data_IF_562452716551
#
_entry.id   IF_562452716551
#
_cell.length_a   1.000
_cell.length_b   1.000
_cell.length_c   1.000
_cell.angle_alpha   90.00
_cell.angle_beta   90.00
_cell.angle_gamma   90.00
#
_symmetry.space_group_name_H-M   'P 1'
#
loop_
_entity.id
_entity.type
_entity.pdbx_description
1 polymer ?
#
# COMPACT_ATOMS: atom_id res chain seq x y z
N UNK A 1 -39.31 4.24 -77.35
CA UNK A 1 -38.34 2.85 -77.26
C UNK A 1 -38.15 2.68 -75.56
N UNK A 2 -38.45 1.44 -75.12
CA UNK A 2 -37.95 0.44 -73.94
C UNK A 2 -37.69 1.76 -72.80
N UNK A 3 -38.74 1.65 -71.85
CA UNK A 3 -38.54 0.86 -70.54
C UNK A 3 -37.73 0.25 -69.87
N UNK A 4 -38.09 0.59 -68.72
CA UNK A 4 -37.58 -0.52 -67.30
C UNK A 4 -37.50 0.06 -66.16
N UNK A 5 -38.35 0.07 -65.35
CA UNK A 5 -38.33 -0.99 -64.09
C UNK A 5 -37.34 -0.76 -63.08
N UNK A 6 -37.48 -0.80 -61.79
CA UNK A 6 -38.57 -0.19 -60.77
C UNK A 6 -37.59 -0.70 -59.78
N UNK A 7 -37.94 0.14 -58.18
CA UNK A 7 -37.21 -0.48 -56.92
C UNK A 7 -36.92 -1.35 -56.39
N UNK A 8 -35.63 -1.09 -55.80
CA UNK A 8 -36.32 -2.38 -54.37
C UNK A 8 -34.88 -2.00 -52.94
N UNK A 9 -35.47 -2.01 -52.11
CA UNK A 9 -34.80 -1.69 -50.38
C UNK A 9 -33.62 -2.51 -50.67
N UNK A 10 -32.75 -1.45 -49.55
CA UNK A 10 -31.84 -2.63 -48.82
C UNK A 10 -31.08 -1.78 -47.56
N UNK A 11 -31.42 -1.91 -46.36
CA UNK A 11 -31.08 -0.90 -45.15
C UNK A 11 -29.80 -1.72 -44.97
N UNK A 12 -29.29 -1.26 -43.80
CA UNK A 12 -27.87 -1.58 -43.41
C UNK A 12 -26.33 -1.91 -44.19
N UNK A 13 -25.33 -0.94 -44.22
CA UNK A 13 -25.11 -0.85 -42.68
C UNK A 13 -24.35 0.61 -41.88
N UNK A 14 -25.47 1.28 -41.36
CA UNK A 14 -25.20 2.38 -40.27
C UNK A 14 -24.62 1.81 -38.84
N UNK A 15 -23.80 1.18 -39.49
CA UNK A 15 -23.15 0.12 -38.15
C UNK A 15 -21.78 -0.41 -38.24
N UNK A 16 -21.11 -0.43 -39.53
CA UNK A 16 -19.66 -0.58 -39.88
C UNK A 16 -18.73 0.54 -40.01
N UNK A 17 -18.88 1.98 -39.23
CA UNK A 17 -18.06 2.77 -38.90
C UNK A 17 -17.70 3.03 -37.73
N UNK A 18 -17.58 2.49 -36.80
CA UNK A 18 -17.21 2.68 -35.31
C UNK A 18 -15.98 1.08 -34.74
N UNK A 19 -15.21 0.46 -35.62
CA UNK A 19 -14.84 -0.56 -35.97
C UNK A 19 -13.48 -0.42 -36.65
N UNK A 20 -13.12 0.63 -36.81
CA UNK A 20 -11.13 0.59 -36.89
C UNK A 20 -10.44 2.31 -36.21
N UNK A 21 -10.30 2.15 -35.03
CA UNK A 21 -9.08 2.97 -34.59
C UNK A 21 -9.09 2.44 -33.50
N UNK A 22 -8.24 1.51 -33.33
CA UNK A 22 -7.48 0.79 -32.65
C UNK A 22 -6.63 0.47 -33.29
N UNK A 23 -5.89 1.33 -33.53
CA UNK A 23 -4.12 2.12 -33.67
C UNK A 23 -4.00 3.15 -32.15
N UNK A 24 -3.57 2.18 -30.56
CA UNK A 24 -3.03 3.30 -29.66
C UNK A 24 -1.80 2.82 -30.71
N UNK A 25 -0.92 3.96 -31.20
CA UNK A 25 0.05 4.43 -31.08
C UNK A 25 0.74 4.17 -29.79
N UNK A 26 1.69 3.66 -29.50
CA UNK A 26 2.21 3.50 -28.13
C UNK A 26 2.79 4.92 -27.75
N UNK A 27 2.98 5.37 -26.88
CA UNK A 27 3.22 6.68 -26.47
C UNK A 27 4.64 6.60 -26.89
N UNK A 28 4.85 7.37 -28.01
CA UNK A 28 6.72 7.90 -28.05
C UNK A 28 7.11 8.00 -27.02
N UNK A 29 8.29 6.72 -26.84
CA UNK A 29 9.13 7.10 -25.68
C UNK A 29 9.65 8.11 -26.11
N UNK A 30 9.51 9.17 -24.39
CA UNK A 30 10.46 10.02 -23.78
C UNK A 30 11.43 9.49 -23.89
N UNK A 31 12.28 10.60 -24.69
CA UNK A 31 13.77 10.80 -24.51
C UNK A 31 13.93 10.42 -23.16
N UNK A 32 15.33 9.60 -22.69
CA UNK A 32 15.88 9.33 -21.33
C UNK A 32 16.56 10.66 -20.71
N UNK A 33 15.14 11.70 -19.82
CA UNK A 33 15.93 12.83 -19.51
C UNK A 33 16.67 12.30 -18.01
N UNK A 34 18.23 12.42 -17.99
CA UNK A 34 19.40 12.74 -17.26
C UNK A 34 19.78 13.41 -16.61
N UNK A 35 19.72 13.66 -16.08
CA UNK A 35 20.26 14.83 -14.61
C UNK A 35 21.82 14.66 -14.31
N UNK A 36 22.79 15.38 -14.89
CA UNK A 36 24.13 15.51 -14.65
C UNK A 36 24.57 16.21 -13.87
N UNK A 37 25.16 16.53 -13.12
CA UNK A 37 26.10 17.12 -12.07
C UNK A 37 26.61 18.68 -13.12
N UNK A 38 26.67 19.96 -12.49
CA UNK A 38 27.27 20.45 -13.14
C UNK A 38 27.54 21.93 -12.15
N UNK A 39 27.89 23.04 -13.00
CA UNK A 39 28.05 24.27 -12.07
C UNK A 39 27.43 24.40 -11.27
N UNK A 40 25.84 24.15 -11.62
CA UNK A 40 24.64 25.06 -11.31
C UNK A 40 23.94 23.74 -10.34
N UNK A 41 24.22 22.67 -10.75
CA UNK A 41 23.65 21.24 -9.66
C UNK A 41 24.65 20.26 -9.19
N UNK A 42 24.91 20.23 -8.10
CA UNK A 42 25.09 19.51 -7.24
C UNK A 42 23.95 18.06 -6.53
N UNK A 43 24.21 17.14 -6.36
CA UNK A 43 24.06 15.91 -6.12
C UNK A 43 24.24 16.57 -4.27
N UNK A 44 23.24 16.34 -3.37
CA UNK A 44 23.37 17.04 -2.17
C UNK A 44 23.30 15.49 -1.40
N UNK A 45 24.41 14.82 -0.26
CA UNK A 45 24.01 13.43 -0.14
C UNK A 45 23.40 13.56 0.99
N UNK A 46 22.07 13.38 1.58
CA UNK A 46 21.58 13.34 2.39
C UNK A 46 20.94 11.67 2.66
N UNK A 47 20.94 11.61 3.89
CA UNK A 47 20.10 9.96 4.76
C UNK A 47 18.75 10.42 5.29
N UNK A 48 18.42 9.79 5.31
CA UNK A 48 16.99 9.70 5.66
C UNK A 48 16.72 8.97 7.13
N UNK A 49 17.90 8.46 7.65
CA UNK A 49 18.86 7.85 9.09
C UNK A 49 18.62 8.64 9.74
N UNK A 50 17.60 8.86 10.90
CA UNK A 50 18.14 9.66 12.40
C UNK A 50 18.70 9.00 13.50
N UNK A 51 19.65 9.93 13.95
CA UNK A 51 20.91 9.40 14.44
C UNK A 51 19.94 9.54 16.11
N UNK A 52 20.61 8.04 16.91
CA UNK A 52 20.19 8.04 18.02
C UNK A 52 20.02 8.98 19.11
N UNK A 53 19.22 9.24 20.01
CA UNK A 53 19.43 10.48 20.73
C UNK A 53 19.32 12.05 20.35
N UNK A 54 19.61 11.81 19.00
CA UNK A 54 19.97 13.31 18.28
C UNK A 54 18.65 14.29 18.36
N UNK A 55 18.41 15.40 18.17
CA UNK A 55 17.31 16.44 17.63
C UNK A 55 16.16 15.97 16.65
N UNK A 56 16.68 15.00 15.90
CA UNK A 56 15.18 14.07 15.57
C UNK A 56 14.66 12.75 15.68
N UNK A 57 15.37 12.11 16.98
CA UNK A 57 15.01 11.39 17.76
C UNK A 57 14.26 11.62 18.91
N UNK A 58 12.72 11.04 17.90
CA UNK A 58 11.38 11.34 18.75
C UNK A 58 10.76 9.69 19.10
N UNK A 59 12.23 8.66 19.93
CA UNK A 59 11.54 7.51 19.74
C UNK A 59 11.32 7.65 21.42
N UNK A 60 11.50 8.59 22.26
CA UNK A 60 10.52 8.38 23.41
C UNK A 60 9.52 9.22 23.63
N UNK A 61 8.48 9.62 22.33
CA UNK A 61 7.45 10.11 22.36
C UNK A 61 7.10 8.36 22.57
N UNK A 62 7.05 7.29 22.53
CA UNK A 62 6.13 5.82 22.07
C UNK A 62 6.81 5.20 23.17
N UNK A 63 6.42 4.37 23.92
CA UNK A 63 6.43 2.62 24.83
C UNK A 63 6.59 2.19 23.51
N UNK A 64 8.04 1.29 24.35
CA UNK A 64 8.00 -0.37 23.33
C UNK A 64 7.66 -1.50 24.31
N UNK A 65 7.43 -2.76 24.02
CA UNK A 65 6.43 -2.64 22.65
C UNK A 65 5.17 -2.41 22.80
N UNK A 66 4.81 -2.41 21.68
CA UNK A 66 3.10 -2.62 21.32
C UNK A 66 2.48 -3.39 22.15
N UNK A 67 1.53 -2.84 22.87
CA UNK A 67 0.40 -3.29 23.45
C UNK A 67 0.87 -3.81 25.29
N UNK A 68 2.11 -3.20 25.79
CA UNK A 68 2.33 -2.69 26.65
C UNK A 68 1.77 -2.31 28.35
N UNK A 69 0.91 -1.58 27.65
CA UNK A 69 -0.51 -1.43 29.01
C UNK A 69 -1.94 -1.68 28.02
N UNK A 70 -1.84 -2.87 28.01
CA UNK A 70 -3.34 -3.32 27.03
C UNK A 70 -3.69 -3.07 25.47
N UNK A 71 -5.04 -3.35 25.92
CA UNK A 71 -5.82 -3.17 24.19
C UNK A 71 -6.05 -1.63 24.21
N UNK A 72 -6.27 -1.49 22.94
CA UNK A 72 -6.65 0.04 22.94
C UNK A 72 -8.32 0.18 23.36
N UNK A 73 -8.23 1.03 23.82
CA UNK A 73 -10.24 1.27 24.35
C UNK A 73 -10.45 2.60 24.15
N UNK A 74 -12.02 2.82 23.84
CA UNK A 74 -12.54 4.36 23.84
C UNK A 74 -12.57 4.86 25.02
N UNK A 75 -12.67 5.95 25.13
CA UNK A 75 -12.91 6.38 26.77
C UNK A 75 -14.48 7.05 26.65
N UNK A 76 -14.98 7.40 27.65
CA UNK A 76 -16.46 8.13 27.90
C UNK A 76 -16.48 9.67 27.00
N UNK A 77 -15.21 10.17 27.06
CA UNK A 77 -14.91 11.37 26.58
C UNK A 77 -14.54 11.22 25.10
N UNK A 78 -14.47 10.12 24.16
CA UNK A 78 -14.56 9.57 22.68
C UNK A 78 -13.22 9.91 22.58
N UNK A 79 -11.82 9.63 23.41
CA UNK A 79 -10.52 9.43 22.88
C UNK A 79 -10.53 7.84 23.21
N UNK A 80 -9.27 7.74 22.65
CA UNK A 80 -7.90 6.46 23.09
C UNK A 80 -7.60 6.15 24.07
N UNK A 81 -7.91 5.67 24.59
CA UNK A 81 -6.84 5.05 25.76
C UNK A 81 -6.37 3.31 25.69
N UNK A 82 -5.33 3.26 26.36
CA UNK A 82 -5.00 1.59 26.87
C UNK A 82 -6.00 1.49 28.43
N UNK A 83 -6.13 -0.05 28.37
CA UNK A 83 -6.55 -0.63 28.85
C UNK A 83 -6.10 -0.33 30.49
N UNK A 84 -4.92 -0.57 30.70
CA UNK A 84 -4.03 -0.33 31.98
C UNK A 84 -3.88 1.19 32.59
N UNK A 85 -4.44 2.01 31.51
CA UNK A 85 -3.88 3.18 31.49
C UNK A 85 -5.28 4.47 30.89
N UNK A 86 -6.54 4.00 31.59
CA UNK A 86 -7.56 4.80 30.85
C UNK A 86 -7.63 6.31 30.91
N UNK A 87 -7.06 6.44 31.70
CA UNK A 87 -7.06 7.81 32.52
C UNK A 87 -6.13 8.70 31.58
N UNK A 88 -5.14 7.88 30.66
CA UNK A 88 -4.42 8.74 29.93
C UNK A 88 -4.53 8.92 28.18
N UNK A 89 -4.81 9.63 26.89
CA UNK A 89 -5.05 9.78 26.31
C UNK A 89 -3.59 9.19 25.54
N UNK A 90 -4.51 8.58 24.44
CA UNK A 90 -3.30 8.07 23.19
C UNK A 90 -3.48 8.96 21.76
N UNK A 91 -3.00 9.35 21.53
CA UNK A 91 -2.99 9.53 19.99
C UNK A 91 -2.22 8.78 19.11
N UNK A 92 -2.98 8.76 18.05
CA UNK A 92 -2.50 7.74 17.18
C UNK A 92 -1.39 8.62 15.78
N UNK A 93 -0.27 8.30 15.24
CA UNK A 93 0.10 9.16 14.81
C UNK A 93 1.31 8.27 13.56
N UNK A 94 0.92 7.80 12.20
CA UNK A 94 1.62 6.64 11.71
C UNK A 94 1.27 6.94 10.00
N UNK A 95 1.79 6.22 9.42
CA UNK A 95 2.48 5.73 7.94
C UNK A 95 1.37 4.79 6.95
N UNK A 96 1.20 4.67 6.20
CA UNK A 96 0.76 3.57 5.27
C UNK A 96 1.99 2.57 4.72
N UNK A 97 1.99 1.52 4.54
CA UNK A 97 2.24 0.13 3.96
C UNK A 97 1.35 -0.14 3.07
N UNK A 98 1.54 0.22 1.62
CA UNK A 98 0.29 0.05 0.72
C UNK A 98 1.55 -1.61 -0.15
N UNK A 99 0.95 -2.62 -1.10
CA UNK A 99 0.91 -3.45 -1.87
C UNK A 99 2.49 -4.49 -0.95
N UNK A 100 3.49 -4.64 -1.89
CA UNK A 100 4.60 -5.38 -1.73
C UNK A 100 5.36 -4.35 -0.60
N UNK A 101 5.02 -3.05 -0.13
CA UNK A 101 5.71 -2.54 1.01
C UNK A 101 5.18 -3.26 2.94
N UNK A 102 4.28 -3.70 2.27
CA UNK A 102 4.49 -5.08 3.12
C UNK A 102 4.83 -6.61 3.16
N UNK A 103 5.98 -7.25 2.33
CA UNK A 103 6.26 -8.00 2.28
C UNK A 103 8.06 -7.92 2.14
N UNK A 104 8.46 -7.03 2.48
CA UNK A 104 10.13 -6.52 3.24
C UNK A 104 10.97 -8.29 3.51
N UNK A 105 12.06 -7.85 2.88
CA UNK A 105 13.30 -8.86 2.99
C UNK A 105 13.24 -7.96 5.50
N UNK A 106 13.40 -9.33 5.62
CA UNK A 106 13.69 -9.10 7.28
C UNK A 106 14.50 -7.64 7.68
N UNK A 107 15.78 -8.05 7.23
CA UNK A 107 16.71 -6.63 7.41
C UNK A 107 16.00 -5.19 6.92
N UNK A 108 14.86 -5.07 5.72
CA UNK A 108 14.79 -3.51 5.86
C UNK A 108 14.04 -3.71 6.61
N UNK A 109 12.86 -4.83 7.15
CA UNK A 109 11.53 -4.59 8.18
C UNK A 109 12.30 -3.97 9.40
N UNK A 110 13.53 -4.75 10.03
CA UNK A 110 14.25 -4.30 10.93
C UNK A 110 14.26 -2.54 10.69
N UNK A 111 15.21 -1.85 10.37
CA UNK A 111 15.53 -0.31 9.61
C UNK A 111 14.29 0.39 9.55
N UNK A 112 13.39 -0.32 8.80
CA UNK A 112 11.77 0.35 8.84
C UNK A 112 11.36 0.61 10.39
N UNK A 113 11.11 -0.44 11.35
CA UNK A 113 10.65 0.14 12.95
C UNK A 113 11.47 0.21 13.52
N UNK A 114 12.84 0.69 13.36
CA UNK A 114 13.79 1.64 13.52
C UNK A 114 13.60 2.89 13.17
N UNK A 115 13.60 3.20 12.29
CA UNK A 115 13.41 4.89 11.38
C UNK A 115 11.65 5.16 11.64
N UNK A 116 10.78 4.28 11.95
CA UNK A 116 9.50 4.79 12.15
C UNK A 116 9.72 5.35 13.44
N UNK A 117 10.25 4.51 14.78
CA UNK A 117 10.20 4.99 15.96
C UNK A 117 11.05 5.99 16.31
N UNK A 118 11.74 6.10 15.71
CA UNK A 118 12.98 7.41 15.88
C UNK A 118 11.95 8.79 15.35
N UNK A 119 11.12 8.46 13.97
CA UNK A 119 10.87 9.38 13.36
C UNK A 119 9.33 10.23 14.36
N UNK A 120 9.15 9.06 15.82
CA UNK A 120 7.68 9.35 16.46
C UNK A 120 6.98 8.36 16.24
N UNK A 121 6.50 7.86 14.83
CA UNK A 121 5.26 7.08 14.82
C UNK A 121 4.90 6.08 15.97
N UNK A 122 4.00 5.98 16.13
CA UNK A 122 3.14 4.61 16.71
C UNK A 122 2.47 4.03 16.27
N UNK A 123 1.79 3.96 14.91
CA UNK A 123 0.95 3.37 14.29
C UNK A 123 1.81 3.24 12.78
N UNK A 124 0.99 1.66 12.40
CA UNK A 124 1.48 1.64 10.61
C UNK A 124 0.07 1.13 10.34
N UNK A 125 -0.23 1.56 9.39
CA UNK A 125 -1.57 1.14 8.53
C UNK A 125 -0.79 -0.12 7.23
N UNK A 126 -1.80 -1.41 7.28
CA UNK A 126 -1.19 -2.18 6.33
C UNK A 126 -2.19 -1.71 5.54
N UNK A 127 -1.96 -1.94 4.34
CA UNK A 127 -3.04 -1.74 3.47
C UNK A 127 -2.60 -2.39 1.92
N UNK A 128 -3.53 -2.78 0.82
CA UNK A 128 -3.60 -3.56 -0.15
C UNK A 128 -2.56 -4.52 0.06
N UNK A 129 -2.75 -5.26 1.24
CA UNK A 129 -1.81 -6.46 1.09
C UNK A 129 -2.63 -7.68 0.86
N UNK A 130 -4.00 -7.89 0.79
CA UNK A 130 -4.80 -8.83 0.46
C UNK A 130 -4.82 -9.71 -0.82
N UNK A 131 -4.51 -9.06 -1.70
CA UNK A 131 -4.47 -8.98 -3.28
C UNK A 131 -2.98 -9.91 -3.02
N UNK A 132 -2.18 -9.51 -3.06
CA UNK A 132 -1.05 -9.72 -3.41
C UNK A 132 -0.33 -10.97 -2.08
N UNK A 133 -0.95 -11.60 -1.17
CA UNK A 133 -0.38 -12.20 0.14
C UNK A 133 -1.25 -13.47 -0.47
N UNK A 134 -2.05 -13.42 -1.59
CA UNK A 134 -2.44 -14.74 -2.33
C UNK A 134 -1.50 -15.70 -3.45
N UNK A 135 -1.19 -17.10 -3.53
CA UNK A 135 -0.82 -17.07 -4.61
C UNK A 135 -1.35 -17.18 -6.02
N UNK A 136 -0.20 -16.77 -6.58
CA UNK A 136 -0.94 -16.07 -8.05
C UNK A 136 -1.04 -16.90 -8.90
N UNK A 137 -2.76 -17.11 -9.40
CA UNK A 137 -3.35 -17.68 -10.12
C UNK A 137 -3.95 -18.95 -8.72
N UNK A 138 -3.67 -19.05 -7.48
CA UNK A 138 -5.18 -19.41 -6.94
C UNK A 138 -6.07 -19.52 -5.97
N UNK A 139 -6.79 -20.74 -5.33
CA UNK A 139 -7.80 -19.97 -5.05
C UNK A 139 -7.57 -18.60 -3.94
N UNK A 140 -8.37 -17.89 -3.82
CA UNK A 140 -8.77 -16.53 -3.21
C UNK A 140 -7.81 -16.95 -1.22
N UNK A 141 -8.38 -17.90 -0.90
CA UNK A 141 -7.46 -18.93 0.71
C UNK A 141 -6.53 -19.41 0.43
N UNK A 142 -5.47 -19.28 -0.68
CA UNK A 142 -4.63 -20.05 -0.81
C UNK A 142 -3.49 -19.12 -0.49
N UNK A 143 -2.66 -18.66 0.76
CA UNK A 143 -1.57 -17.82 0.72
C UNK A 143 -0.34 -18.33 0.57
N UNK A 144 0.18 -17.18 -0.34
CA UNK A 144 1.77 -17.61 -0.44
C UNK A 144 2.23 -16.71 1.11
N UNK A 145 3.64 -18.57 1.19
CA UNK A 145 3.48 -18.88 2.72
C UNK A 145 5.04 -17.76 2.95
N UNK A 146 5.61 -17.73 1.81
CA UNK A 146 6.59 -16.63 2.18
C UNK A 146 6.68 -15.61 2.53
N UNK A 147 5.43 -14.61 2.15
CA UNK A 147 4.96 -13.24 2.10
C UNK A 147 4.25 -13.25 2.80
N UNK A 148 3.57 -14.39 3.64
CA UNK A 148 2.51 -14.29 5.13
C UNK A 148 3.85 -14.37 6.38
N UNK A 149 5.11 -15.19 6.20
CA UNK A 149 6.31 -14.78 6.58
C UNK A 149 6.62 -13.51 6.85
N UNK A 150 7.14 -12.92 5.88
CA UNK A 150 7.39 -11.68 5.71
C UNK A 150 6.78 -10.64 6.22
N UNK A 151 5.15 -10.42 5.81
CA UNK A 151 4.46 -9.21 6.87
C UNK A 151 4.01 -10.10 8.29
N UNK A 152 4.50 -11.09 8.55
CA UNK A 152 4.29 -11.69 10.37
C UNK A 152 5.35 -11.16 11.02
N UNK A 153 6.64 -11.51 10.03
CA UNK A 153 8.10 -10.86 10.30
C UNK A 153 7.80 -9.38 10.86
N UNK A 154 7.19 -8.59 10.06
CA UNK A 154 7.16 -6.77 9.80
C UNK A 154 6.49 -6.27 10.93
N UNK A 155 4.66 -7.32 11.13
CA UNK A 155 4.61 -7.14 12.21
C UNK A 155 5.15 -7.17 13.71
N UNK A 156 5.89 -8.30 13.71
CA UNK A 156 6.60 -8.57 14.99
C UNK A 156 7.80 -6.96 15.57
N UNK A 157 8.39 -6.97 14.31
CA UNK A 157 9.33 -5.83 14.24
C UNK A 157 8.55 -4.55 14.77
N UNK A 158 7.96 -4.44 14.05
CA UNK A 158 6.72 -2.69 14.53
C UNK A 158 6.36 -2.76 15.69
N UNK A 159 6.05 -4.23 16.45
CA UNK A 159 4.99 -4.34 17.64
C UNK A 159 6.25 -3.96 18.35
N UNK A 160 7.48 -4.78 18.42
CA UNK A 160 8.58 -4.55 18.77
C UNK A 160 9.26 -3.08 19.83
N UNK A 161 9.30 -2.29 18.13
CA UNK A 161 9.64 -1.06 18.19
C UNK A 161 8.28 0.03 18.84
N UNK A 162 7.65 -0.30 18.94
CA UNK A 162 6.22 0.56 20.15
C UNK A 162 5.03 0.59 19.04
N UNK A 163 4.83 0.76 17.65
CA UNK A 163 4.29 0.45 16.87
C UNK A 163 2.95 -0.39 16.56
N UNK A 164 2.08 0.42 17.02
CA UNK A 164 0.68 -0.24 17.04
C UNK A 164 0.16 -0.68 15.23
N UNK A 165 -0.63 -1.37 15.00
CA UNK A 165 -1.63 -1.93 13.33
C UNK A 165 -2.72 -1.86 13.41
N UNK A 166 -2.60 -0.57 12.03
CA UNK A 166 -3.98 -0.61 11.57
C UNK A 166 -4.43 -1.51 10.51
N UNK A 167 -5.35 -1.75 9.83
CA UNK A 167 -5.47 -2.97 8.49
C UNK A 167 -6.71 -3.12 7.92
N UNK A 168 -7.07 -3.56 7.06
CA UNK A 168 -8.00 -3.55 6.13
C UNK A 168 -8.78 -5.23 6.70
N UNK A 169 -9.85 -5.37 6.67
CA UNK A 169 -10.16 -6.89 6.54
C UNK A 169 -10.20 -7.51 5.45
N UNK A 170 -10.58 -6.47 4.35
CA UNK A 170 -10.62 -6.70 2.57
C UNK A 170 -10.24 -5.68 2.21
N UNK A 171 -9.60 -5.86 0.81
CA UNK A 171 -9.69 -4.95 0.02
C UNK A 171 -9.48 -4.90 -1.48
N UNK A 172 -8.76 -5.75 -1.79
CA UNK A 172 -8.81 -6.08 -3.59
C UNK A 172 -8.37 -7.46 -3.67
N UNK A 173 -8.81 -8.64 -2.76
CA UNK A 173 -8.57 -9.92 -2.56
C UNK A 173 -9.69 -10.30 -4.05
N UNK A 174 -9.11 -10.89 -5.20
CA UNK A 174 -10.16 -11.40 -6.18
C UNK A 174 -10.35 -13.39 -5.55
N UNK A 175 -11.80 -13.44 -6.04
CA UNK A 175 -12.40 -14.69 -6.09
C UNK A 175 -12.44 -15.46 -7.27
N UNK A 176 -12.05 -16.48 -7.36
CA UNK A 176 -12.26 -17.56 -8.72
C UNK A 176 -13.72 -17.88 -9.01
N UNK A 177 -14.18 -17.95 -10.17
CA UNK A 177 -15.54 -18.67 -9.69
C UNK A 177 -15.53 -19.97 -9.31
N UNK A 178 -15.14 -20.64 -9.10
CA UNK A 178 -15.41 -21.97 -8.23
C UNK A 178 -15.59 -22.00 -6.53
N UNK A 179 -15.27 -20.10 -6.57
CA UNK A 179 -15.37 -19.25 -5.10
C UNK A 179 -16.38 -18.83 -4.77
N UNK A 180 -17.32 -18.72 -5.87
CA UNK A 180 -18.83 -18.08 -6.11
C UNK A 180 -19.85 -18.77 -5.36
N UNK A 181 -21.17 -18.44 -5.34
CA UNK A 181 -22.23 -19.08 -5.06
C UNK A 181 -22.94 -19.16 -6.39
#
# INVERSE_FOLDING_TARGET
MRSSFLLLTATLPLLAACYVSAQTTAPDVAPEFVVKASADWVKYPYTLDIVPGGIFDFSSLNHAPAGRYGRVISTPAGHFAFADRPDVPVRFWGVNLCFSANFLKPEVADQLALTLRRAGYNTVRLHHFDRDLVVSGGLSHKLDPVKLDRINYLFARLKAAGLYISTDLYHSRRFTEAELP
#
